data_IF_460789072129
#
_entry.id   IF_460789072129
#
_cell.length_a   1.000
_cell.length_b   1.000
_cell.length_c   1.000
_cell.angle_alpha   90.00
_cell.angle_beta   90.00
_cell.angle_gamma   90.00
#
_symmetry.space_group_name_H-M   'P 1'
#
loop_
_entity.id
_entity.type
_entity.pdbx_description
1 polymer ?
#
# COMPACT_ATOMS: atom_id res chain seq x y z
N UNK A 1 16.96 19.75 -4.81
CA UNK A 1 17.10 19.55 -3.27
C UNK A 1 17.93 18.70 -3.04
N UNK A 2 19.18 18.21 -3.01
CA UNK A 2 20.09 17.16 -2.96
C UNK A 2 20.02 15.91 -1.85
N UNK A 3 19.73 14.77 -1.60
CA UNK A 3 19.43 14.14 -0.38
C UNK A 3 21.29 12.85 -0.56
N UNK A 4 21.87 13.40 0.23
CA UNK A 4 23.14 12.67 0.56
C UNK A 4 22.96 11.35 1.23
N UNK A 5 23.39 10.07 1.11
CA UNK A 5 23.36 9.05 1.73
C UNK A 5 24.84 8.95 2.46
N UNK A 6 25.38 7.81 1.97
CA UNK A 6 27.31 7.34 2.39
C UNK A 6 28.36 8.40 1.97
N UNK A 7 27.95 9.89 2.11
CA UNK A 7 28.69 10.49 1.56
C UNK A 7 29.62 11.46 2.52
N UNK A 8 31.01 11.41 2.79
CA UNK A 8 31.89 12.31 3.28
C UNK A 8 31.40 13.57 3.64
N UNK A 9 31.28 14.54 4.37
CA UNK A 9 30.85 15.68 4.64
C UNK A 9 31.45 17.08 3.42
N UNK A 10 32.78 16.53 3.23
CA UNK A 10 33.47 17.32 2.08
C UNK A 10 33.40 17.16 0.83
N UNK A 11 32.78 16.57 0.62
CA UNK A 11 32.25 16.08 -1.07
C UNK A 11 31.20 16.37 -0.94
N UNK A 12 30.01 16.27 -0.02
CA UNK A 12 28.79 16.78 0.32
C UNK A 12 28.87 18.61 0.14
N UNK A 13 29.53 19.01 0.64
CA UNK A 13 29.87 20.77 0.46
C UNK A 13 30.24 21.00 -1.13
N UNK A 14 31.37 20.60 -1.51
CA UNK A 14 31.20 20.76 -2.82
C UNK A 14 30.17 20.26 -4.01
N UNK A 15 30.06 19.00 -3.92
CA UNK A 15 28.41 19.44 -4.53
C UNK A 15 27.49 20.84 -4.32
N UNK A 16 27.27 20.70 -3.03
CA UNK A 16 26.18 21.64 -2.91
C UNK A 16 26.28 22.96 -3.84
N UNK A 17 27.91 23.11 -3.45
CA UNK A 17 28.54 24.64 -4.04
C UNK A 17 28.97 24.61 -5.32
N UNK A 18 28.73 23.70 -6.62
CA UNK A 18 29.20 22.87 -7.75
C UNK A 18 27.32 23.48 -8.02
N UNK A 19 26.01 22.81 -7.67
CA UNK A 19 25.53 22.81 -7.87
C UNK A 19 24.32 23.62 -7.64
N UNK A 20 24.54 24.56 -6.45
CA UNK A 20 23.68 25.47 -6.05
C UNK A 20 21.81 25.14 -5.21
N UNK A 21 21.77 23.54 -4.98
CA UNK A 21 20.84 23.27 -4.57
C UNK A 21 21.03 23.22 -3.07
N UNK A 22 19.75 23.34 -2.22
CA UNK A 22 19.92 23.22 -1.16
C UNK A 22 19.74 21.56 -1.32
N UNK A 23 20.58 21.41 0.38
CA UNK A 23 20.90 19.98 1.14
C UNK A 23 18.82 19.41 1.91
N UNK A 24 18.94 17.83 1.26
CA UNK A 24 17.78 17.89 1.72
C UNK A 24 18.03 16.82 3.24
N UNK A 25 16.75 16.81 3.81
CA UNK A 25 17.11 15.91 5.54
C UNK A 25 16.21 14.76 5.40
N UNK A 26 16.61 14.20 5.58
CA UNK A 26 15.60 12.74 6.12
C UNK A 26 15.12 12.64 7.67
N UNK A 27 13.86 12.82 7.46
CA UNK A 27 12.53 11.89 6.78
C UNK A 27 12.10 12.71 5.61
N UNK A 28 11.49 12.66 4.79
CA UNK A 28 10.64 13.56 3.70
C UNK A 28 9.77 12.65 3.44
N UNK A 29 8.67 13.33 2.55
CA UNK A 29 7.34 12.98 1.96
C UNK A 29 7.44 13.01 0.41
N UNK A 30 7.77 12.20 -0.44
CA UNK A 30 7.57 12.44 -1.73
C UNK A 30 6.58 10.84 -2.43
N UNK A 31 5.61 11.65 -3.24
CA UNK A 31 4.15 11.28 -3.44
C UNK A 31 3.48 10.23 -2.81
N UNK A 32 3.32 11.01 -1.96
CA UNK A 32 2.64 10.50 -0.33
C UNK A 32 3.43 9.35 0.39
N UNK A 33 4.72 8.96 0.09
CA UNK A 33 5.53 8.05 0.73
C UNK A 33 5.94 8.92 1.30
N UNK A 34 6.61 8.37 2.44
CA UNK A 34 7.74 8.50 3.56
C UNK A 34 8.96 7.83 3.19
N UNK A 35 9.97 8.73 3.08
CA UNK A 35 11.03 8.45 2.09
C UNK A 35 12.03 8.25 3.66
N UNK A 36 12.27 6.87 4.13
CA UNK A 36 13.15 7.00 5.28
C UNK A 36 14.41 6.13 5.27
N UNK A 37 15.39 6.29 5.26
CA UNK A 37 16.96 5.49 5.51
C UNK A 37 16.96 4.40 5.93
N UNK A 38 15.75 3.83 7.07
CA UNK A 38 15.76 2.54 7.56
C UNK A 38 14.78 1.97 7.38
N UNK A 39 14.76 0.38 7.61
CA UNK A 39 13.51 -0.42 7.50
C UNK A 39 12.08 -0.21 7.75
N UNK A 40 11.27 0.03 6.95
CA UNK A 40 10.01 0.49 7.07
C UNK A 40 8.72 -0.23 8.14
N UNK A 41 8.58 0.84 9.22
CA UNK A 41 7.93 0.01 10.82
C UNK A 41 6.84 0.30 10.41
N UNK A 42 6.19 0.12 11.22
CA UNK A 42 4.43 -0.58 10.88
C UNK A 42 3.31 0.91 11.26
N UNK A 43 4.77 1.41 11.78
CA UNK A 43 3.88 3.03 11.98
C UNK A 43 3.69 3.83 10.49
N UNK A 44 4.60 3.71 9.63
CA UNK A 44 4.92 3.95 8.90
C UNK A 44 3.80 3.79 7.62
N UNK A 45 3.08 2.06 7.55
CA UNK A 45 2.07 1.38 6.72
C UNK A 45 0.95 2.27 7.06
N UNK A 46 0.61 2.73 8.65
CA UNK A 46 -0.31 3.34 8.88
C UNK A 46 -1.44 4.14 7.72
N UNK A 47 -0.20 4.54 6.89
CA UNK A 47 -0.86 5.94 6.67
C UNK A 47 -1.67 4.90 5.12
N UNK A 48 -0.86 3.85 4.62
CA UNK A 48 -1.49 3.10 3.61
C UNK A 48 -2.83 2.67 4.14
N UNK A 49 -3.50 2.15 5.36
CA UNK A 49 -3.88 1.29 6.26
C UNK A 49 -5.41 2.65 6.27
N UNK A 50 -4.90 4.08 6.90
CA UNK A 50 -5.73 5.03 6.58
C UNK A 50 -6.42 5.87 5.24
N UNK A 51 -5.24 5.72 4.59
CA UNK A 51 -5.70 6.11 2.85
C UNK A 51 -6.63 5.17 2.57
N UNK A 52 -6.64 3.95 2.51
CA UNK A 52 -7.28 2.70 1.72
C UNK A 52 -8.31 2.77 2.83
N UNK A 53 -8.82 3.15 3.94
CA UNK A 53 -9.88 3.22 5.13
C UNK A 53 -10.92 4.35 4.68
N UNK A 54 -10.21 5.60 4.20
CA UNK A 54 -10.93 6.72 3.82
C UNK A 54 -11.16 6.61 2.09
N UNK A 55 -10.52 5.98 1.46
CA UNK A 55 -11.36 5.78 -0.12
C UNK A 55 -12.48 4.88 0.40
N UNK A 56 -12.85 4.35 1.56
CA UNK A 56 -14.03 3.06 1.64
C UNK A 56 -15.02 3.93 1.57
N UNK A 57 -14.82 4.89 3.31
CA UNK A 57 -15.76 5.77 3.50
C UNK A 57 -16.06 7.01 2.66
N UNK A 58 -15.44 7.61 1.25
CA UNK A 58 -16.13 7.87 0.73
C UNK A 58 -17.14 7.20 -0.16
N UNK A 59 -16.88 6.03 -0.43
CA UNK A 59 -17.65 5.69 -1.03
C UNK A 59 -18.54 4.70 -0.59
N UNK A 60 -18.94 4.76 1.13
CA UNK A 60 -20.32 4.34 1.71
C UNK A 60 -21.45 5.22 1.70
N UNK A 61 -21.17 6.41 0.98
CA UNK A 61 -22.60 7.31 0.46
C UNK A 61 -22.90 6.77 -0.29
N UNK A 62 -22.36 6.09 -1.67
CA UNK A 62 -23.05 5.35 -2.92
C UNK A 62 -23.51 3.84 -2.05
N UNK A 63 -24.78 3.48 -2.69
CA UNK A 63 -25.31 2.27 -2.40
C UNK A 63 -24.82 1.36 -3.78
N UNK A 64 -23.17 0.84 -3.26
CA UNK A 64 -22.82 0.14 -4.72
C UNK A 64 -23.27 -1.81 -4.01
N UNK A 65 -23.80 -1.80 -5.54
CA UNK A 65 -23.40 -3.41 -5.98
C UNK A 65 -22.48 -4.31 -5.39
N UNK A 66 -22.51 -5.46 -5.29
CA UNK A 66 -21.43 -6.63 -4.77
C UNK A 66 -20.62 -6.29 -5.54
N UNK A 67 -20.89 -6.26 -7.06
CA UNK A 67 -20.25 -6.27 -8.53
C UNK A 67 -19.66 -4.72 -8.06
N UNK A 68 -20.32 -4.05 -7.93
CA UNK A 68 -19.35 -2.35 -7.74
C UNK A 68 -18.57 -2.30 -6.84
N UNK A 69 -18.71 -2.87 -5.97
CA UNK A 69 -17.41 -3.37 -4.45
C UNK A 69 -16.57 -4.00 -5.15
N UNK A 70 -16.30 -4.61 -5.92
CA UNK A 70 -15.96 -5.55 -6.41
C UNK A 70 -14.48 -5.08 -7.37
N UNK A 71 -15.44 -4.01 -8.61
CA UNK A 71 -14.67 -3.20 -9.58
C UNK A 71 -13.81 -2.53 -8.62
N UNK A 72 -14.46 -1.62 -7.64
CA UNK A 72 -13.13 -0.53 -7.22
C UNK A 72 -12.08 -1.05 -6.22
N UNK A 73 -12.43 -2.32 -5.58
CA UNK A 73 -11.16 -2.76 -5.16
C UNK A 73 -10.62 -3.38 -5.71
N UNK A 74 -10.85 -3.81 -7.19
CA UNK A 74 -9.75 -4.15 -8.05
C UNK A 74 -9.23 -3.22 -8.91
N UNK A 75 -9.60 -2.16 -9.07
CA UNK A 75 -9.16 -0.86 -10.10
C UNK A 75 -8.21 0.41 -9.35
N UNK A 76 -9.03 0.65 -7.61
CA UNK A 76 -8.34 1.54 -7.05
C UNK A 76 -7.60 0.90 -5.98
N UNK A 77 -7.96 0.01 -4.83
CA UNK A 77 -7.57 -0.22 -3.87
C UNK A 77 -6.32 -1.40 -3.75
N UNK A 78 -6.47 -2.07 -5.04
CA UNK A 78 -5.66 -3.16 -4.71
C UNK A 78 -4.28 -2.24 -6.10
N UNK A 79 -4.73 -1.33 -6.58
CA UNK A 79 -3.76 -0.22 -7.58
C UNK A 79 -2.27 -0.08 -6.38
N UNK A 80 -3.74 0.75 -5.08
CA UNK A 80 -2.58 1.72 -3.95
C UNK A 80 -2.19 0.52 -3.29
N UNK A 81 -2.19 -0.87 -2.92
CA UNK A 81 -1.70 -1.48 -2.64
C UNK A 81 -0.77 -2.17 -3.26
N UNK A 82 -0.83 -2.21 -4.43
CA UNK A 82 0.37 -2.69 -5.55
C UNK A 82 1.59 -1.52 -5.49
N UNK A 83 1.21 -0.25 -5.49
CA UNK A 83 2.27 0.65 -5.81
C UNK A 83 2.91 0.72 -4.27
N UNK A 84 2.58 0.58 -3.35
CA UNK A 84 3.18 0.26 -1.77
C UNK A 84 4.22 -1.32 -1.39
N UNK A 85 3.66 -1.56 -2.34
CA UNK A 85 4.66 -3.24 -2.71
C UNK A 85 5.73 -2.87 -3.64
N UNK A 86 5.33 -2.07 -4.19
CA UNK A 86 6.71 -1.97 -4.75
C UNK A 86 7.87 -1.34 -4.96
N UNK A 87 7.58 -0.12 -3.77
CA UNK A 87 8.17 0.16 -3.59
C UNK A 87 8.85 0.22 -2.13
N UNK A 88 8.17 -0.40 -1.23
CA UNK A 88 8.34 -1.36 0.27
C UNK A 88 8.30 -2.85 0.40
N UNK A 89 9.01 -3.40 1.11
CA UNK A 89 8.64 -4.73 1.68
C UNK A 89 7.73 -4.21 2.75
N UNK A 90 6.45 -4.74 2.62
CA UNK A 90 5.47 -4.20 3.53
C UNK A 90 5.41 -5.55 4.55
N UNK A 91 5.61 -5.05 6.32
CA UNK A 91 5.39 -5.92 7.01
C UNK A 91 4.10 -7.06 7.07
N UNK A 92 4.10 -8.41 6.91
CA UNK A 92 2.76 -9.17 7.46
C UNK A 92 1.74 -8.76 8.09
N UNK A 93 1.71 -7.90 9.23
CA UNK A 93 0.56 -7.49 9.72
C UNK A 93 0.11 -6.68 8.89
N UNK A 94 0.18 -5.80 8.22
CA UNK A 94 -0.23 -4.99 7.27
C UNK A 94 -0.82 -4.71 6.03
N UNK A 95 -0.60 -6.41 5.73
CA UNK A 95 -0.83 -6.87 4.48
C UNK A 95 -2.50 -7.75 5.31
N UNK A 96 -2.39 -7.94 6.38
CA UNK A 96 -3.06 -8.62 7.07
C UNK A 96 -4.77 -7.56 6.76
N UNK A 97 -4.22 -6.38 7.67
CA UNK A 97 -5.02 -5.51 8.39
C UNK A 97 -5.61 -4.47 7.15
N UNK A 98 -4.93 -4.92 5.53
CA UNK A 98 -5.10 -4.20 4.23
C UNK A 98 -6.39 -5.69 4.02
N UNK A 99 -5.87 -6.59 3.74
CA UNK A 99 -6.69 -7.78 2.98
C UNK A 99 -8.21 -7.63 4.22
N UNK A 100 -7.92 -7.49 5.46
CA UNK A 100 -9.19 -7.51 6.17
C UNK A 100 -10.12 -6.26 5.62
N UNK A 101 -9.67 -4.91 5.86
CA UNK A 101 -10.65 -4.01 5.25
C UNK A 101 -10.94 -3.78 3.67
N UNK A 102 -10.45 -4.63 3.01
CA UNK A 102 -11.07 -4.65 1.54
C UNK A 102 -12.03 -5.84 1.53
N UNK A 103 -12.13 -7.16 2.19
CA UNK A 103 -12.64 -8.12 2.84
C UNK A 103 -13.94 -7.65 3.36
N UNK A 104 -13.63 -7.08 4.42
CA UNK A 104 -15.25 -6.14 5.07
C UNK A 104 -16.10 -5.17 4.17
N UNK A 105 -14.99 -4.60 3.60
CA UNK A 105 -15.53 -3.32 2.13
C UNK A 105 -16.69 -5.09 1.16
N UNK A 106 -15.97 -5.39 0.36
CA UNK A 106 -16.36 -6.16 -0.24
C UNK A 106 -17.76 -7.12 0.04
N UNK A 107 -18.07 -7.53 1.11
CA UNK A 107 -19.05 -8.09 1.67
C UNK A 107 -20.10 -7.36 2.16
N UNK A 108 -19.65 -6.52 3.10
CA UNK A 108 -20.61 -5.46 4.23
C UNK A 108 -20.94 -4.17 3.61
N UNK A 109 -19.99 -4.02 2.84
CA UNK A 109 -19.84 -2.60 2.44
C UNK A 109 -19.29 -2.05 3.70
N UNK A 110 -20.00 -0.53 4.15
CA UNK A 110 -19.39 0.24 4.97
C UNK A 110 -20.31 -0.27 5.99
N UNK A 111 -21.36 -1.14 6.30
CA UNK A 111 -22.03 -1.37 7.52
C UNK A 111 -21.28 -2.22 8.79
N UNK A 112 -21.15 -1.40 9.72
CA UNK A 112 -20.39 -1.83 11.08
C UNK A 112 -20.71 -3.16 11.70
N UNK A 113 -21.52 -3.99 10.71
CA UNK A 113 -21.82 -5.33 11.44
C UNK A 113 -20.48 -6.20 11.43
N UNK A 114 -20.50 -7.17 12.40
CA UNK A 114 -19.28 -7.83 12.99
C UNK A 114 -19.91 -9.08 12.36
N UNK A 115 -19.95 -9.35 11.00
CA UNK A 115 -20.47 -10.61 10.34
C UNK A 115 -19.27 -11.38 9.76
N UNK A 116 -19.19 -12.56 9.42
CA UNK A 116 -17.85 -12.83 8.98
C UNK A 116 -18.16 -13.23 7.56
N UNK A 117 -17.38 -12.57 6.77
CA UNK A 117 -17.58 -12.69 5.02
C UNK A 117 -17.71 -13.98 4.68
N UNK A 118 -18.72 -14.58 3.67
CA UNK A 118 -18.98 -15.76 2.89
C UNK A 118 -17.83 -16.48 2.71
N UNK A 119 -16.81 -16.14 2.10
CA UNK A 119 -15.85 -17.15 1.55
C UNK A 119 -14.66 -16.52 2.21
N UNK A 120 -13.96 -17.79 1.98
CA UNK A 120 -12.28 -17.30 2.56
C UNK A 120 -11.58 -16.19 1.67
N UNK A 121 -10.98 -15.46 2.35
CA UNK A 121 -9.81 -14.06 1.13
C UNK A 121 -9.10 -14.87 0.30
N UNK A 122 -8.24 -15.97 0.92
CA UNK A 122 -7.56 -16.96 -0.15
C UNK A 122 -8.20 -17.31 -1.68
N UNK A 123 -9.46 -17.62 -1.60
CA UNK A 123 -10.61 -18.26 -2.38
C UNK A 123 -10.77 -16.54 -3.14
N UNK A 124 -11.26 -15.99 -2.76
CA UNK A 124 -11.57 -14.59 -3.64
C UNK A 124 -10.21 -14.12 -4.34
N UNK A 125 -8.96 -14.20 -3.80
CA UNK A 125 -8.16 -13.95 -4.20
C UNK A 125 -7.05 -15.39 -5.30
N UNK A 126 -7.77 -15.96 -5.84
CA UNK A 126 -7.66 -17.41 -7.02
C UNK A 126 -7.76 -16.45 -8.18
N UNK A 127 -6.60 -16.71 -9.24
CA UNK A 127 -7.61 -16.37 -10.91
C UNK A 127 -8.62 -16.86 -11.11
N UNK A 128 -9.45 -16.32 -12.12
CA UNK A 128 -10.73 -16.82 -12.12
C UNK A 128 -11.20 -17.55 -13.17
N UNK A 129 -9.80 -18.33 -13.86
CA UNK A 129 -9.43 -19.56 -14.08
C UNK A 129 -10.00 -20.87 -12.98
N UNK A 130 -9.83 -20.60 -11.60
CA UNK A 130 -9.86 -21.59 -10.68
C UNK A 130 -10.65 -21.19 -9.98
N UNK A 131 -11.81 -20.44 -10.22
CA UNK A 131 -12.98 -20.00 -9.56
C UNK A 131 -12.78 -18.98 -8.22
N UNK A 132 -12.16 -18.09 -8.60
CA UNK A 132 -11.63 -17.25 -7.87
C UNK A 132 -11.81 -15.53 -8.68
N UNK A 133 -11.74 -14.82 -7.75
CA UNK A 133 -12.36 -13.21 -8.47
C UNK A 133 -11.01 -12.23 -9.14
N UNK A 134 -10.33 -13.28 -9.06
CA UNK A 134 -8.69 -12.14 -9.26
C UNK A 134 -8.28 -10.98 -8.75
N UNK A 135 -7.99 -11.00 -7.68
CA UNK A 135 -7.67 -10.35 -6.74
C UNK A 135 -6.42 -10.94 -6.42
N UNK A 136 -5.19 -9.98 -6.49
CA UNK A 136 -3.55 -10.70 -6.26
C UNK A 136 -3.65 -10.80 -4.47
N UNK A 137 -3.24 -11.69 -4.31
CA UNK A 137 -2.94 -12.17 -2.95
C UNK A 137 -1.84 -11.27 -2.32
N UNK A 138 -1.75 -10.42 -1.07
CA UNK A 138 -1.11 -9.56 -0.55
C UNK A 138 0.42 -9.94 -0.30
N UNK A 139 0.45 -11.45 0.03
CA UNK A 139 1.81 -12.13 0.11
C UNK A 139 2.36 -12.55 -0.61
N UNK A 140 1.93 -12.66 -1.85
CA UNK A 140 2.54 -13.24 -3.16
C UNK A 140 3.19 -11.93 -3.80
N UNK A 141 1.98 -11.10 -3.83
CA UNK A 141 2.77 -9.95 -4.69
C UNK A 141 3.97 -9.04 -3.92
N UNK A 142 3.70 -9.16 -1.99
CA UNK A 142 4.82 -8.70 -1.55
C UNK A 142 5.84 -9.87 -1.48
N UNK A 143 6.42 -10.78 -1.85
CA UNK A 143 7.40 -11.99 -2.36
C UNK A 143 8.21 -11.72 -3.29
N UNK A 144 7.21 -11.42 -4.21
CA UNK A 144 7.70 -11.34 -5.62
C UNK A 144 8.06 -9.51 -5.83
N UNK A 145 7.49 -9.13 -5.16
CA UNK A 145 8.69 -7.33 -5.27
C UNK A 145 9.91 -7.43 -4.07
N UNK A 146 10.04 -8.17 -3.23
CA UNK A 146 10.97 -8.33 -2.95
C UNK A 146 12.20 -8.87 -3.54
N UNK A 147 11.97 -9.64 -4.66
CA UNK A 147 12.87 -10.33 -5.11
C UNK A 147 13.24 -9.24 -6.60
N UNK A 148 12.22 -8.34 -6.82
CA UNK A 148 12.45 -7.47 -7.73
C UNK A 148 13.02 -6.13 -6.80
N UNK A 149 13.32 -5.89 -6.08
CA UNK A 149 13.94 -4.76 -5.28
C UNK A 149 15.07 -4.95 -4.97
N UNK A 150 15.77 -6.50 -5.08
CA UNK A 150 16.78 -6.75 -4.61
C UNK A 150 17.75 -6.95 -6.07
#
# INVERSE_FOLDING_TARGET
MVFFGNTSNVIQSRILDISKLKRGSFPFSYLGITFITSRLRSMDCKRLVEAIMTRIQAWTSKHLSFAGRLQRITSVLNSMKQYWCMNFVLPKQVLQDCDELLRRFLWFGTSNTKTSGKVRWSMVCRPKEKGGRGLRNSNEVNKATMLSIL
#
